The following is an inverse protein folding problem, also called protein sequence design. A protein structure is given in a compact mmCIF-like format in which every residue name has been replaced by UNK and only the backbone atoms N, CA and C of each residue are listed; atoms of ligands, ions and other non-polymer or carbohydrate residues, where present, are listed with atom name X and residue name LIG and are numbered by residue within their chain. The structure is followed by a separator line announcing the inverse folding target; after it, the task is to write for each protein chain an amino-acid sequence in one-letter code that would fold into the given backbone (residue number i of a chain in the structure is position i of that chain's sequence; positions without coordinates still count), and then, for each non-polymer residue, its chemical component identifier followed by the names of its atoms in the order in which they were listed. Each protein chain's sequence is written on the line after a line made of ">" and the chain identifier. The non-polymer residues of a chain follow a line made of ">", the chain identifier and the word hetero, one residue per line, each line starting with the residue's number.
data_IF_370497650212
#
_entry.id   IF_370497650212
#
_cell.length_a   1.000
_cell.length_b   1.000
_cell.length_c   1.000
_cell.angle_alpha   90.00
_cell.angle_beta   90.00
_cell.angle_gamma   90.00
#
_symmetry.space_group_name_H-M   'P 1'
#
loop_
_entity.id
_entity.type
_entity.pdbx_description
1 polymer ?
#
# COMPACT_ATOMS: atom_id res chain seq x y z
N UNK A 1 -19.38 -22.94 8.64
CA UNK A 1 -18.93 -21.91 9.76
C UNK A 1 -17.68 -21.48 9.67
N UNK A 2 -16.84 -23.04 10.31
CA UNK A 2 -15.07 -22.60 10.11
C UNK A 2 -14.71 -22.08 8.48
N UNK A 3 -15.03 -23.22 7.80
CA UNK A 3 -14.49 -23.10 6.33
C UNK A 3 -14.74 -21.70 5.61
N UNK A 4 -15.54 -20.80 5.62
CA UNK A 4 -16.26 -19.51 5.97
C UNK A 4 -15.11 -18.70 6.49
N UNK A 5 -14.70 -18.84 7.81
CA UNK A 5 -14.24 -17.68 9.02
C UNK A 5 -13.00 -18.19 8.05
N UNK A 6 -12.24 -19.27 7.66
CA UNK A 6 -10.88 -19.65 7.78
C UNK A 6 -10.60 -19.06 6.06
N UNK A 7 -11.32 -19.25 5.15
CA UNK A 7 -11.44 -18.46 3.88
C UNK A 7 -11.10 -16.86 3.59
N UNK A 8 -12.22 -16.38 4.24
CA UNK A 8 -12.28 -14.81 4.91
C UNK A 8 -11.17 -14.25 5.49
N UNK A 9 -10.68 -14.87 6.41
CA UNK A 9 -9.37 -14.37 7.52
C UNK A 9 -8.69 -14.57 5.77
N UNK A 10 -7.55 -15.72 5.09
CA UNK A 10 -6.81 -16.21 4.57
C UNK A 10 -6.84 -14.73 3.44
N UNK A 11 -7.90 -14.23 3.67
CA UNK A 11 -8.18 -13.37 1.79
C UNK A 11 -7.92 -12.16 2.30
N UNK A 12 -8.63 -11.69 3.61
CA UNK A 12 -7.76 -10.37 4.59
C UNK A 12 -6.24 -10.48 4.68
N UNK A 13 -6.05 -11.40 5.41
CA UNK A 13 -4.29 -11.30 5.75
C UNK A 13 -3.81 -11.38 4.21
N UNK A 14 -3.87 -12.39 3.07
CA UNK A 14 -3.04 -11.56 1.83
C UNK A 14 -3.30 -10.47 1.17
N UNK A 15 -4.57 -9.70 1.40
CA UNK A 15 -4.62 -8.37 0.81
C UNK A 15 -3.94 -7.39 1.78
N UNK A 16 -4.06 -7.28 3.17
CA UNK A 16 -3.28 -6.53 3.84
C UNK A 16 -1.85 -6.55 3.80
N UNK A 17 -1.15 -7.98 3.26
CA UNK A 17 0.13 -7.93 3.20
C UNK A 17 0.90 -7.59 4.25
N UNK A 18 0.84 -7.96 5.44
CA UNK A 18 1.89 -8.00 6.18
C UNK A 18 3.26 -7.90 6.02
N UNK A 19 3.50 -9.06 5.44
CA UNK A 19 5.06 -9.57 5.21
C UNK A 19 5.62 -8.33 4.53
N UNK A 20 4.68 -7.47 3.29
CA UNK A 20 5.10 -7.00 2.54
C UNK A 20 5.53 -5.45 2.78
N UNK A 21 4.49 -5.29 3.68
CA UNK A 21 4.56 -3.89 4.91
C UNK A 21 6.11 -3.95 5.83
N UNK A 22 6.27 -5.11 6.28
CA UNK A 22 7.55 -4.50 7.14
C UNK A 22 8.65 -4.09 6.49
N UNK A 23 9.34 -4.75 6.05
CA UNK A 23 10.32 -3.67 4.97
C UNK A 23 10.29 -2.51 4.74
N UNK A 24 9.00 -2.00 4.03
CA UNK A 24 8.25 -0.73 3.97
C UNK A 24 8.72 -0.12 4.85
N UNK A 25 7.85 -0.23 6.10
CA UNK A 25 8.06 -0.08 7.31
C UNK A 25 9.48 0.44 8.15
N UNK A 26 10.60 -0.92 7.98
CA UNK A 26 12.24 -0.61 8.86
C UNK A 26 12.74 0.42 7.90
N UNK A 27 12.48 0.49 6.25
CA UNK A 27 13.52 1.31 5.65
C UNK A 27 12.93 2.71 6.09
N UNK A 28 11.74 3.63 6.52
CA UNK A 28 11.26 4.50 6.73
C UNK A 28 11.61 4.70 8.53
N UNK A 29 11.87 3.88 8.99
CA UNK A 29 12.47 3.88 10.97
C UNK A 29 13.80 3.69 11.40
N UNK A 30 14.69 3.68 10.28
CA UNK A 30 16.03 2.95 10.87
C UNK A 30 16.41 4.79 11.42
N UNK A 31 15.91 6.02 11.08
CA UNK A 31 16.85 6.97 11.94
C UNK A 31 15.60 7.71 12.88
N UNK A 32 14.69 6.56 13.19
CA UNK A 32 13.64 7.52 14.15
C UNK A 32 13.87 6.78 15.15
N UNK A 33 13.34 7.66 16.51
CA UNK A 33 13.25 6.69 18.04
C UNK A 33 11.91 6.42 17.67
N UNK A 34 12.06 5.05 19.03
CA UNK A 34 10.79 4.56 19.09
C UNK A 34 9.92 5.21 19.00
N UNK A 35 9.52 6.47 20.17
CA UNK A 35 8.27 6.94 20.29
C UNK A 35 7.59 8.00 18.25
N UNK A 36 8.60 7.93 17.84
CA UNK A 36 8.30 8.48 16.56
C UNK A 36 8.21 7.97 15.19
N UNK A 37 8.79 6.70 15.35
CA UNK A 37 8.76 5.18 14.84
C UNK A 37 6.58 4.93 14.80
N UNK A 38 6.29 4.79 16.36
CA UNK A 38 5.33 4.76 16.62
C UNK A 38 3.63 5.64 16.13
N UNK A 39 4.29 7.00 16.57
CA UNK A 39 3.66 8.04 15.50
C UNK A 39 3.35 7.94 14.07
N UNK A 40 5.16 7.86 13.51
CA UNK A 40 4.49 7.43 11.95
C UNK A 40 3.83 6.06 11.94
N UNK A 41 3.66 5.26 12.46
CA UNK A 41 2.86 4.06 11.73
C UNK A 41 1.31 4.32 12.20
N UNK A 42 1.08 5.33 13.19
CA UNK A 42 -0.76 5.28 13.51
C UNK A 42 -1.03 6.50 12.25
N UNK A 43 0.55 7.85 12.18
CA UNK A 43 -0.46 8.32 10.90
C UNK A 43 -0.47 7.81 9.78
N UNK A 44 0.34 6.78 9.17
CA UNK A 44 0.12 5.98 7.98
C UNK A 44 -0.97 5.33 8.03
N UNK A 45 -1.35 4.76 9.10
CA UNK A 45 -2.79 4.02 8.94
C UNK A 45 -3.53 4.88 8.46
N UNK A 46 -3.39 6.11 9.48
CA UNK A 46 -4.74 7.03 9.26
C UNK A 46 -4.85 7.56 8.14
N UNK A 47 -3.94 7.90 7.40
CA UNK A 47 -4.06 8.54 5.62
C UNK A 47 -4.43 7.16 4.86
N UNK A 48 -3.76 5.82 4.86
CA UNK A 48 -4.15 5.00 4.19
C UNK A 48 -5.91 4.69 4.61
N UNK A 49 -6.38 4.56 5.44
CA UNK A 49 -7.45 4.70 6.04
C UNK A 49 -8.51 5.29 5.60
N UNK A 50 -8.13 6.80 5.24
CA UNK A 50 -8.69 8.00 4.56
C UNK A 50 -8.61 8.11 3.43
N UNK A 51 -7.67 7.37 2.05
CA UNK A 51 -7.68 7.21 0.86
C UNK A 51 -8.66 5.46 0.87
N UNK A 52 -8.85 4.52 1.58
CA UNK A 52 -9.10 3.62 1.28
C UNK A 52 -11.03 3.93 1.12
N UNK A 53 -11.05 4.92 2.51
CA UNK A 53 -12.43 4.69 3.06
C UNK A 53 -13.47 5.89 1.91
N UNK A 54 -12.17 6.62 0.88
CA UNK A 54 -12.39 7.57 -0.11
C UNK A 54 -12.72 6.86 -1.36
N UNK A 55 -11.43 5.86 -1.91
CA UNK A 55 -12.19 5.08 -2.67
C UNK A 55 -13.10 4.13 -2.54
N UNK A 56 -13.58 3.67 -1.35
CA UNK A 56 -14.63 2.61 -1.41
C UNK A 56 -16.18 3.19 -1.50
N UNK A 57 -16.05 4.65 -1.37
CA UNK A 57 -17.20 5.80 -1.34
C UNK A 57 -17.03 5.95 -2.44
N UNK A 58 -16.20 6.33 -3.21
CA UNK A 58 -16.09 7.00 -4.92
C UNK A 58 -16.08 5.87 -5.30
N UNK A 59 -15.48 5.12 -5.55
CA UNK A 59 -15.26 3.88 -6.44
C UNK A 59 -16.25 3.90 -6.95
N UNK A 60 -17.50 3.22 -6.50
CA UNK A 60 -19.07 2.51 -7.08
C UNK A 60 -19.62 3.50 -7.89
N UNK A 61 -19.29 4.88 -7.17
CA UNK A 61 -19.94 6.56 -8.22
C UNK A 61 -19.37 5.85 -9.72
N UNK A 62 -17.74 6.00 -9.54
CA UNK A 62 -17.21 6.14 -10.59
C UNK A 62 -17.44 4.95 -11.47
N UNK A 63 -17.71 4.00 -11.05
CA UNK A 63 -17.86 2.13 -11.87
C UNK A 63 -19.64 2.89 -12.68
N UNK A 64 -19.75 2.98 -11.92
CA UNK A 64 -21.86 3.41 -12.47
C UNK A 64 -21.80 4.54 -13.39
N UNK A 65 -21.29 5.24 -13.24
CA UNK A 65 -20.90 6.65 -14.05
C UNK A 65 -20.10 6.00 -15.36
N UNK A 66 -19.25 5.23 -15.29
CA UNK A 66 -18.89 4.69 -16.58
C UNK A 66 -19.05 3.51 -16.80
N UNK A 67 -20.84 2.83 -16.43
CA UNK A 67 -21.46 1.81 -17.21
C UNK A 67 -20.35 0.91 -16.90
N UNK A 68 -19.45 0.47 -15.59
CA UNK A 68 -18.51 -0.07 -15.94
C UNK A 68 -19.27 -1.51 -14.87
N UNK A 69 -19.29 -2.69 -15.15
CA UNK A 69 -19.56 -3.67 -13.75
C UNK A 69 -18.41 -3.94 -13.36
N UNK A 70 -18.53 -4.29 -11.59
CA UNK A 70 -18.00 -4.47 -10.76
C UNK A 70 -16.58 -5.63 -11.01
N UNK A 71 -17.26 -6.62 -11.53
CA UNK A 71 -16.58 -7.91 -11.93
C UNK A 71 -15.51 -7.54 -13.09
N UNK A 72 -15.37 -6.39 -14.07
CA UNK A 72 -15.35 -6.40 -15.17
C UNK A 72 -13.69 -5.64 -14.51
N UNK A 73 -13.82 -4.43 -13.24
CA UNK A 73 -13.02 -3.94 -12.87
C UNK A 73 -12.14 -4.73 -12.36
N UNK A 74 -12.82 -5.41 -11.08
CA UNK A 74 -12.11 -6.50 -10.27
C UNK A 74 -10.89 -7.29 -11.49
N UNK A 75 -11.16 -7.78 -12.52
CA UNK A 75 -10.60 -8.47 -13.72
C UNK A 75 -9.45 -7.63 -13.97
N UNK A 76 -9.19 -6.73 -14.38
CA UNK A 76 -8.18 -5.51 -14.89
C UNK A 76 -7.49 -5.21 -13.36
N UNK A 77 -8.12 -4.49 -12.25
CA UNK A 77 -7.09 -4.64 -11.23
C UNK A 77 -6.62 -5.96 -10.46
N UNK A 78 -7.50 -6.82 -11.02
CA UNK A 78 -6.28 -8.35 -10.67
C UNK A 78 -4.84 -8.10 -11.69
N UNK A 79 -5.30 -8.17 -13.12
CA UNK A 79 -4.39 -8.18 -14.05
C UNK A 79 -3.26 -6.86 -13.63
N UNK A 80 -3.61 -5.46 -13.50
CA UNK A 80 -2.64 -4.98 -12.73
C UNK A 80 -1.95 -5.35 -11.42
N UNK A 81 -2.63 -5.90 -10.56
CA UNK A 81 -1.90 -6.59 -9.42
C UNK A 81 -0.92 -7.79 -9.80
N UNK A 82 -0.91 -8.56 -10.46
CA UNK A 82 -0.36 -9.54 -11.15
C UNK A 82 1.03 -8.66 -12.16
N UNK A 83 1.16 -7.67 -12.99
CA UNK A 83 1.93 -7.41 -13.37
C UNK A 83 2.88 -6.56 -12.01
N UNK A 84 2.38 -6.19 -11.12
CA UNK A 84 2.71 -5.58 -10.14
C UNK A 84 3.57 -6.63 -9.48
N UNK A 85 3.41 -7.66 -8.82
CA UNK A 85 3.76 -8.68 -8.53
C UNK A 85 5.12 -9.33 -9.18
N UNK A 86 4.86 -9.33 -10.71
CA UNK A 86 5.69 -9.63 -11.58
C UNK A 86 7.28 -8.82 -11.31
N UNK A 87 6.81 -7.55 -11.48
CA UNK A 87 7.92 -6.87 -11.35
C UNK A 87 8.69 -6.08 -10.43
N UNK A 88 7.76 -6.77 -8.95
CA UNK A 88 8.88 -7.01 -7.92
C UNK A 88 9.67 -8.24 -7.78
N UNK A 89 9.10 -9.57 -8.64
CA UNK A 89 10.13 -10.38 -9.17
C UNK A 89 11.13 -10.32 -9.93
N UNK A 90 11.31 -9.67 -11.39
CA UNK A 90 11.72 -9.80 -12.49
C UNK A 90 12.40 -8.60 -12.26
N UNK A 91 11.51 -7.30 -11.88
CA UNK A 91 12.09 -5.50 -12.14
C UNK A 91 13.82 -5.77 -12.04
N UNK A 92 14.13 -5.14 -12.41
CA UNK A 92 15.87 -4.65 -12.51
C UNK A 92 15.79 -3.61 -11.21
N UNK A 93 16.08 -3.31 -10.01
CA UNK A 93 16.54 -2.46 -9.15
C UNK A 93 17.04 -1.20 -9.85
N UNK A 94 16.25 0.09 -9.92
CA UNK A 94 16.40 1.29 -9.89
C UNK A 94 17.95 1.61 -10.12
N UNK A 95 18.56 2.54 -10.83
CA UNK A 95 19.88 2.76 -11.02
C UNK A 95 19.81 3.38 -9.51
N UNK A 96 21.81 3.35 -8.70
CA UNK A 96 21.99 3.36 -7.45
C UNK A 96 21.89 4.86 -7.45
N UNK A 97 21.85 5.26 -8.31
CA UNK A 97 22.23 7.25 -8.14
C UNK A 97 20.87 7.34 -7.89
N UNK A 98 19.18 6.99 -8.67
CA UNK A 98 17.84 7.48 -8.14
C UNK A 98 17.31 7.03 -6.89
N UNK A 99 18.60 5.80 -6.43
CA UNK A 99 17.77 5.09 -4.82
C UNK A 99 18.23 6.37 -4.09
N UNK A 100 19.67 6.55 -4.77
CA UNK A 100 20.17 7.65 -3.29
C UNK A 100 19.54 9.41 -3.66
N UNK A 101 19.29 9.58 -4.61
CA UNK A 101 18.34 10.47 -4.06
C UNK A 101 17.02 10.74 -4.18
N UNK A 102 16.18 9.68 -4.05
CA UNK A 102 15.01 9.69 -3.26
C UNK A 102 14.98 9.08 -1.99
N UNK A 103 16.21 8.49 -1.64
CA UNK A 103 17.03 8.14 0.23
C UNK A 103 17.18 9.81 0.46
N UNK A 104 17.69 10.76 -0.08
CA UNK A 104 18.25 12.13 0.64
C UNK A 104 16.67 12.65 0.53
N UNK A 105 16.48 12.98 0.12
CA UNK A 105 15.09 13.36 0.00
C UNK A 105 14.24 12.93 1.18
N UNK A 106 14.18 11.40 0.97
CA UNK A 106 13.17 10.93 2.16
C UNK A 106 13.67 11.23 3.94
N UNK A 107 15.20 11.18 3.66
CA UNK A 107 16.26 11.73 4.75
C UNK A 107 15.26 13.32 5.40
N UNK A 108 15.21 14.03 4.47
CA UNK A 108 14.67 15.40 4.34
C UNK A 108 13.65 15.72 4.56
N UNK A 109 12.71 14.59 4.07
CA UNK A 109 11.10 14.76 4.29
C UNK A 109 10.24 14.78 5.65
N UNK A 110 9.82 14.95 5.59
CA UNK A 110 8.82 15.79 7.22
C UNK A 110 8.66 14.10 7.48
N UNK A 111 7.75 13.87 9.28
CA UNK A 111 7.28 12.82 9.42
C UNK A 111 5.77 12.32 9.02
N UNK A 112 5.38 13.54 8.25
CA UNK A 112 3.66 13.57 7.60
C UNK A 112 4.06 13.11 6.20
N UNK A 113 5.03 13.60 5.28
CA UNK A 113 5.70 12.85 4.49
C UNK A 113 5.88 11.18 4.12
N UNK A 114 6.63 11.04 5.11
CA UNK A 114 6.86 9.66 5.46
C UNK A 114 5.96 8.99 5.54
N UNK A 115 5.01 9.16 6.14
CA UNK A 115 3.59 8.81 6.75
C UNK A 115 2.99 8.26 5.50
N UNK A 116 2.83 9.34 4.36
CA UNK A 116 2.00 9.19 3.42
C UNK A 116 2.96 8.21 2.57
N UNK A 117 3.89 8.81 1.87
CA UNK A 117 4.99 7.88 1.15
C UNK A 117 5.89 7.38 1.60
N UNK A 118 6.51 6.26 1.33
CA UNK A 118 6.09 4.81 0.81
C UNK A 118 4.72 4.19 1.33
N UNK A 119 4.73 4.74 2.92
CA UNK A 119 3.69 3.84 3.86
C UNK A 119 2.46 3.90 3.70
N UNK A 120 1.87 4.74 3.83
CA UNK A 120 0.49 5.10 3.11
C UNK A 120 0.25 3.90 1.72
N UNK A 121 0.82 4.86 1.50
CA UNK A 121 0.54 4.61 -0.50
C UNK A 121 1.79 3.97 -0.96
N UNK A 122 2.27 3.07 -1.26
CA UNK A 122 1.28 1.73 -1.69
C UNK A 122 1.30 0.82 -0.63
N UNK A 123 2.11 1.07 0.31
CA UNK A 123 2.73 0.00 1.12
C UNK A 123 1.00 -0.66 1.82
N UNK A 124 0.48 0.34 2.58
CA UNK A 124 -0.83 -0.42 3.30
C UNK A 124 -1.83 0.02 2.29
N UNK A 125 -2.30 1.00 1.72
CA UNK A 125 -3.67 1.46 0.54
C UNK A 125 -2.82 0.36 -0.85
N UNK A 126 -2.54 -0.31 -0.91
CA UNK A 126 -2.43 -1.07 -1.82
C UNK A 126 -3.33 -1.52 -2.98
N UNK A 127 -2.90 -2.10 -4.24
CA UNK A 127 -4.12 -2.18 -5.05
C UNK A 127 -4.67 -3.15 -4.93
N UNK A 128 -4.32 -4.07 -3.92
CA UNK A 128 -5.26 -5.07 -3.30
C UNK A 128 -6.19 -4.72 -2.37
N UNK A 129 -5.62 -3.60 -1.39
CA UNK A 129 -6.69 -3.34 -0.77
C UNK A 129 -7.80 -2.52 -0.65
#
# INVERSE_FOLDING_TARGET
>A
MLTLFLTQFITLWAVVDPIGSVPVYLSQTQSLSVAQSRHLAIKSVLFAFWVLLFFLVAGQFILDAMAIPLPVFQAAGGLVLLLFALTMIFGQSKPEQEQKLLEEELCRAKLAERAVYPLAIPSIASPGA
#
